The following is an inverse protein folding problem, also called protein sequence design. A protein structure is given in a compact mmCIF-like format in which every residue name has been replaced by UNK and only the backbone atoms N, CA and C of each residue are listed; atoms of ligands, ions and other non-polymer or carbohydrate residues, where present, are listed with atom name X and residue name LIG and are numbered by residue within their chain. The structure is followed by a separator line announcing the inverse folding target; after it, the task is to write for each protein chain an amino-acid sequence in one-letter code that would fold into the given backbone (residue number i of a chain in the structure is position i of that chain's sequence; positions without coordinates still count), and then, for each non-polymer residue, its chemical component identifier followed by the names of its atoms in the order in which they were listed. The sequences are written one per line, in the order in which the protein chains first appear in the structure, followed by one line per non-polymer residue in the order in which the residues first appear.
data_IF_879341338127
#
_entry.id   IF_879341338127
#
_cell.length_a   1.000
_cell.length_b   1.000
_cell.length_c   1.000
_cell.angle_alpha   90.00
_cell.angle_beta   90.00
_cell.angle_gamma   90.00
#
_symmetry.space_group_name_H-M   'P 1'
#
loop_
_entity.id
_entity.type
_entity.pdbx_description
1 polymer ?
#
# COMPACT_ATOMS: atom_id res chain seq x y z
N UNK A 1 -20.27 -0.04 -15.95
CA UNK A 1 -19.24 -0.69 -16.80
C UNK A 1 -17.85 0.36 -16.86
N UNK A 2 -18.23 1.79 -17.25
CA UNK A 2 -17.18 2.82 -18.07
C UNK A 2 -16.08 3.42 -16.53
N UNK A 3 -16.56 3.14 -14.87
CA UNK A 3 -15.77 3.41 -13.73
C UNK A 3 -14.62 2.18 -13.59
N UNK A 4 -14.63 1.28 -13.78
CA UNK A 4 -14.10 0.18 -13.45
C UNK A 4 -12.84 0.20 -14.54
N UNK A 5 -13.68 0.37 -15.76
CA UNK A 5 -11.98 0.54 -16.90
C UNK A 5 -11.25 1.69 -16.16
N UNK A 6 -12.26 3.08 -15.90
CA UNK A 6 -11.35 3.84 -16.05
C UNK A 6 -10.57 4.34 -14.81
N UNK A 7 -10.81 3.35 -13.31
CA UNK A 7 -10.15 2.94 -12.24
C UNK A 7 -8.88 2.31 -12.45
N UNK A 8 -8.86 0.89 -13.50
CA UNK A 8 -7.71 0.47 -13.59
C UNK A 8 -6.88 1.12 -14.79
N UNK A 9 -7.11 1.74 -15.75
CA UNK A 9 -6.22 2.56 -16.51
C UNK A 9 -5.65 3.66 -15.62
N UNK A 10 -5.76 4.53 -14.45
CA UNK A 10 -5.59 5.68 -13.34
C UNK A 10 -5.02 4.80 -12.95
N UNK A 11 -4.95 3.80 -12.55
CA UNK A 11 -4.44 2.97 -11.55
C UNK A 11 -2.69 3.34 -12.02
N UNK A 12 -2.86 2.40 -13.44
CA UNK A 12 -1.69 1.75 -14.02
C UNK A 12 -0.98 3.03 -14.34
N UNK A 13 -1.41 4.29 -14.81
CA UNK A 13 -0.67 5.68 -15.49
C UNK A 13 -0.21 5.89 -13.65
N UNK A 14 -0.60 5.85 -12.63
CA UNK A 14 -0.11 6.92 -11.25
C UNK A 14 1.06 5.49 -11.24
N UNK A 15 1.02 4.28 -11.05
CA UNK A 15 1.88 3.04 -11.02
C UNK A 15 3.06 3.48 -11.45
N UNK A 16 2.86 3.73 -13.18
CA UNK A 16 3.83 4.47 -14.23
C UNK A 16 4.81 5.59 -14.03
N UNK A 17 3.97 6.45 -13.54
CA UNK A 17 4.42 7.96 -12.88
C UNK A 17 5.33 7.70 -12.17
N UNK A 18 5.20 6.81 -10.71
CA UNK A 18 6.13 6.40 -9.47
C UNK A 18 7.01 5.53 -9.80
N UNK A 19 7.25 5.01 -10.61
CA UNK A 19 8.19 3.92 -11.12
C UNK A 19 9.64 4.58 -10.84
N UNK A 20 9.45 5.74 -11.91
CA UNK A 20 11.04 6.56 -11.52
C UNK A 20 11.76 6.72 -10.08
N UNK A 21 10.93 6.76 -9.26
CA UNK A 21 11.27 7.42 -8.13
C UNK A 21 11.34 5.69 -7.43
N UNK A 22 10.18 4.86 -7.66
CA UNK A 22 10.80 3.49 -6.89
C UNK A 22 12.13 2.97 -7.10
N UNK A 23 12.11 2.88 -8.53
CA UNK A 23 13.92 2.44 -9.13
C UNK A 23 15.13 3.26 -8.50
N UNK A 24 14.84 4.23 -8.30
CA UNK A 24 15.74 5.26 -7.21
C UNK A 24 16.13 4.74 -6.08
N UNK A 25 15.18 4.08 -5.56
CA UNK A 25 15.73 3.39 -4.06
C UNK A 25 15.57 1.57 -4.49
N UNK A 26 15.32 1.41 -5.19
CA UNK A 26 15.86 -0.01 -5.23
C UNK A 26 14.42 -0.48 -4.70
N UNK A 27 13.05 -0.14 -4.88
CA UNK A 27 12.15 -0.73 -4.53
C UNK A 27 11.20 -1.27 -5.46
N UNK A 28 10.67 -2.62 -5.53
CA UNK A 28 10.33 -3.66 -5.98
C UNK A 28 8.76 -3.97 -6.02
N UNK A 29 8.19 -3.87 -6.91
CA UNK A 29 6.21 -4.11 -6.61
C UNK A 29 6.94 -5.99 -6.96
N UNK A 30 5.59 -6.31 -6.05
CA UNK A 30 5.62 -7.55 -5.67
C UNK A 30 3.71 -7.76 -5.75
N UNK A 31 3.67 -9.18 -6.48
CA UNK A 31 2.72 -9.58 -6.56
C UNK A 31 1.97 -10.22 -5.74
N UNK A 32 2.44 -10.30 -4.44
CA UNK A 32 1.54 -10.90 -3.27
C UNK A 32 2.91 -10.62 -2.35
N UNK A 33 1.75 -10.29 -1.10
CA UNK A 33 2.78 -10.12 0.07
C UNK A 33 3.69 -11.33 0.80
N UNK A 34 3.56 -12.86 0.00
CA UNK A 34 4.39 -14.42 0.48
C UNK A 34 5.25 -14.08 -0.68
N UNK A 35 5.49 -13.56 -2.16
CA UNK A 35 6.39 -13.03 -2.82
C UNK A 35 7.68 -12.67 -2.04
N UNK A 36 7.14 -11.41 -1.34
CA UNK A 36 7.98 -10.17 -0.80
C UNK A 36 9.11 -10.88 -0.30
N UNK A 37 10.03 -10.43 -0.53
CA UNK A 37 11.57 -10.43 0.00
C UNK A 37 11.12 -10.27 1.96
N UNK A 38 12.02 -10.91 2.96
CA UNK A 38 11.24 -11.00 3.79
C UNK A 38 12.93 -10.11 4.88
N UNK A 39 13.80 -10.05 3.79
CA UNK A 39 15.03 -9.21 4.42
C UNK A 39 14.88 -8.18 3.59
N UNK A 40 13.64 -7.69 3.22
CA UNK A 40 13.46 -6.29 2.92
C UNK A 40 12.26 -5.71 3.84
N UNK A 41 11.74 -4.49 3.63
CA UNK A 41 11.24 -3.57 4.69
C UNK A 41 9.95 -3.72 3.72
N UNK A 42 8.85 -4.05 3.73
CA UNK A 42 7.47 -3.76 3.14
C UNK A 42 6.63 -2.43 3.15
N UNK A 43 6.13 -1.84 2.26
CA UNK A 43 5.73 -0.68 2.20
C UNK A 43 4.27 -0.85 1.00
N UNK A 44 3.43 -0.68 1.21
CA UNK A 44 1.65 -0.69 0.64
C UNK A 44 1.54 0.45 0.06
N UNK A 45 1.43 0.82 -1.22
CA UNK A 45 0.60 2.13 -1.78
C UNK A 45 -0.85 2.10 -1.76
N UNK A 46 -1.41 2.71 -1.30
CA UNK A 46 -2.85 3.08 -1.16
C UNK A 46 -3.13 4.04 -2.40
N UNK A 47 -3.81 3.27 -3.46
CA UNK A 47 -4.07 3.94 -4.92
C UNK A 47 -5.16 4.53 -4.97
N UNK A 48 -6.43 3.75 -4.37
CA UNK A 48 -7.89 4.78 -3.98
C UNK A 48 -8.13 4.29 -3.21
N UNK A 49 -9.51 5.35 -2.98
CA UNK A 49 -10.84 4.80 -1.83
C UNK A 49 -11.01 3.45 -2.13
N UNK A 50 -11.40 2.59 -0.95
CA UNK A 50 -12.38 1.13 -1.04
C UNK A 50 -11.05 0.42 -0.58
N UNK A 51 -10.16 0.34 -0.44
CA UNK A 51 -8.76 -0.79 -0.20
C UNK A 51 -8.50 -1.04 1.30
N UNK A 52 -9.28 -0.32 1.67
CA UNK A 52 -9.01 -0.96 3.40
C UNK A 52 -8.92 -1.91 3.73
N UNK A 53 -9.42 -2.89 3.11
CA UNK A 53 -9.86 -4.75 3.34
C UNK A 53 -8.37 -5.10 2.92
N UNK A 54 -7.83 -4.49 1.97
CA UNK A 54 -7.03 -4.82 1.08
C UNK A 54 -5.35 -4.65 1.67
N UNK A 55 -5.69 -3.19 2.33
CA UNK A 55 -4.18 -3.54 3.11
C UNK A 55 -3.76 -3.70 4.60
N UNK A 56 -5.30 -3.99 5.23
CA UNK A 56 -5.25 -5.03 6.36
C UNK A 56 -5.20 -6.45 6.02
N UNK A 57 -5.55 -6.89 5.01
CA UNK A 57 -5.08 -8.40 4.40
C UNK A 57 -3.72 -8.39 4.14
N UNK A 58 -2.98 -7.30 3.41
CA UNK A 58 -1.72 -7.57 2.96
C UNK A 58 -0.91 -7.44 4.71
N UNK A 59 -1.25 -6.41 5.65
CA UNK A 59 -0.53 -6.36 6.49
C UNK A 59 -0.57 -7.67 7.75
N UNK A 60 -1.30 -8.25 8.25
CA UNK A 60 -2.08 -9.46 8.84
C UNK A 60 -1.08 -10.75 8.20
N UNK A 61 -1.13 -10.90 6.65
CA UNK A 61 -0.57 -12.10 6.14
C UNK A 61 1.14 -11.60 6.44
N UNK A 62 1.72 -10.06 6.13
CA UNK A 62 3.06 -9.98 6.74
C UNK A 62 3.18 -10.19 7.95
N UNK A 63 2.36 -10.03 9.07
CA UNK A 63 3.12 -10.35 10.06
C UNK A 63 2.94 -11.96 10.53
N UNK A 64 2.35 -12.96 9.56
CA UNK A 64 3.01 -14.04 9.36
C UNK A 64 4.07 -14.58 9.84
N UNK A 65 4.75 -13.70 8.93
CA UNK A 65 6.31 -13.98 8.03
C UNK A 65 6.71 -12.99 8.92
N UNK A 66 6.73 -11.62 9.68
CA UNK A 66 7.82 -11.27 10.08
C UNK A 66 6.54 -10.28 11.29
N UNK A 67 6.26 -10.71 12.16
CA UNK A 67 5.30 -10.47 13.79
C UNK A 67 6.67 -9.08 14.26
N UNK A 68 5.70 -8.13 14.37
CA UNK A 68 5.53 -6.85 14.81
C UNK A 68 6.76 -5.71 13.79
N UNK A 69 6.78 -6.31 12.84
CA UNK A 69 7.24 -5.19 11.35
C UNK A 69 6.07 -3.46 11.54
N UNK A 70 7.16 -2.87 11.27
CA UNK A 70 5.51 -1.63 11.03
C UNK A 70 5.48 -2.06 9.81
N UNK A 71 4.48 -1.16 9.59
CA UNK A 71 3.74 -0.59 8.17
C UNK A 71 3.70 0.64 8.11
N UNK A 72 4.15 0.68 6.81
CA UNK A 72 4.58 1.86 5.90
C UNK A 72 3.49 2.02 4.72
N UNK A 73 2.82 2.83 5.32
CA UNK A 73 1.71 3.17 4.02
C UNK A 73 1.90 4.74 2.85
N UNK A 74 2.26 4.47 2.05
CA UNK A 74 2.35 5.43 0.72
C UNK A 74 1.26 6.00 0.19
N UNK A 75 1.14 7.31 0.28
CA UNK A 75 -0.07 7.96 -0.34
C UNK A 75 0.62 9.16 -1.34
N UNK A 76 -0.81 9.32 -1.98
CA UNK A 76 -0.59 10.57 -3.31
C UNK A 76 -1.28 11.06 -3.29
N UNK A 77 -1.65 12.27 -4.25
CA UNK A 77 -2.46 13.64 -3.24
C UNK A 77 -3.91 13.41 -4.08
N UNK A 78 -3.88 12.13 -5.19
CA UNK A 78 -5.55 11.37 -6.05
C UNK A 78 -6.07 10.81 -5.40
N UNK A 79 -7.31 10.50 -5.84
CA UNK A 79 -8.22 9.14 -5.20
C UNK A 79 -8.86 8.68 -4.32
N UNK A 80 -8.57 9.48 -3.32
CA UNK A 80 -8.76 9.33 -1.50
C UNK A 80 -7.79 8.75 -1.49
N UNK A 81 -6.21 8.65 -1.77
CA UNK A 81 -5.60 7.21 -1.08
C UNK A 81 -5.28 7.87 -0.16
N UNK A 82 -4.79 9.25 0.56
CA UNK A 82 -4.91 9.77 2.06
C UNK A 82 -6.01 9.04 2.99
N UNK A 83 -7.35 9.41 2.87
CA UNK A 83 -8.49 9.19 3.21
C UNK A 83 -8.74 7.69 3.67
N UNK A 84 -8.15 6.90 2.16
CA UNK A 84 -8.16 6.11 2.27
C UNK A 84 -6.72 4.73 3.33
N UNK A 85 -5.90 5.58 3.48
CA UNK A 85 -4.75 5.38 4.15
C UNK A 85 -4.96 5.48 5.63
N UNK A 86 -5.31 6.44 6.18
CA UNK A 86 -5.98 6.97 6.87
C UNK A 86 -6.76 6.10 7.46
N UNK A 87 -7.49 6.11 7.02
CA UNK A 87 -8.97 4.76 7.65
C UNK A 87 -8.66 3.40 7.58
N UNK A 88 -7.49 2.89 7.19
CA UNK A 88 -6.85 1.79 7.08
C UNK A 88 -5.86 1.45 8.53
N UNK A 89 -4.88 2.99 8.63
CA UNK A 89 -4.26 2.81 9.61
C UNK A 89 -4.60 3.08 10.97
N UNK A 90 -5.72 3.71 10.92
CA UNK A 90 -6.88 3.79 12.41
C UNK A 90 -7.40 2.24 12.81
N UNK A 91 -8.04 1.50 11.90
CA UNK A 91 -8.22 0.50 12.03
C UNK A 91 -6.92 -0.12 12.39
N UNK A 92 -6.14 -0.37 11.90
CA UNK A 92 -4.97 -1.52 12.08
C UNK A 92 -4.10 -1.09 13.59
N UNK A 93 -4.08 0.39 13.71
CA UNK A 93 -3.25 0.89 15.60
C UNK A 93 -4.48 0.15 16.40
N UNK A 94 -5.78 0.16 16.35
CA UNK A 94 -6.34 -0.83 17.29
C UNK A 94 -6.51 -2.47 17.43
N UNK A 95 -5.92 -3.06 16.18
CA UNK A 95 -5.19 -4.46 15.73
C UNK A 95 -3.96 -3.98 16.49
N UNK A 96 -3.18 -3.19 17.17
CA UNK A 96 -1.96 -3.29 17.61
C UNK A 96 -0.84 -2.72 16.70
N UNK A 97 -1.06 -2.39 15.44
CA UNK A 97 -0.27 -2.27 14.50
C UNK A 97 0.60 -1.03 14.75
N UNK A 98 1.73 -1.17 14.09
CA UNK A 98 2.79 0.50 14.31
C UNK A 98 2.84 1.38 12.81
N UNK A 99 2.39 1.69 12.55
CA UNK A 99 2.23 2.18 11.04
C UNK A 99 2.61 3.69 11.02
N UNK A 100 3.14 4.10 9.94
CA UNK A 100 3.04 5.88 8.98
C UNK A 100 2.79 5.37 7.26
N UNK A 101 2.47 7.20 7.55
CA UNK A 101 1.80 6.85 6.25
C UNK A 101 2.76 8.11 5.55
N UNK A 102 3.29 7.63 4.50
CA UNK A 102 4.51 8.94 3.84
C UNK A 102 3.45 9.57 2.58
N UNK A 103 3.87 10.70 2.34
CA UNK A 103 3.09 11.11 0.81
C UNK A 103 4.23 10.94 -0.08
N UNK A 104 4.08 10.47 -1.37
CA UNK A 104 4.89 10.34 -2.32
C UNK A 104 4.15 11.18 -3.37
#
# INVERSE_FOLDING_TARGET
MASELHGADAVSALTASLQPAFDRVGARLVASVEAANTSLPMAVLVLTGGTERAVLAAWSARQQFLPGEPLLLLTHAGHNSLPAALEALARLQRDGANGRIVMV
#
